data_IF_023036827007
#
_entry.id   IF_023036827007
#
_cell.length_a   1.000
_cell.length_b   1.000
_cell.length_c   1.000
_cell.angle_alpha   90.00
_cell.angle_beta   90.00
_cell.angle_gamma   90.00
#
_symmetry.space_group_name_H-M   'P 1'
#
loop_
_entity.id
_entity.type
_entity.pdbx_description
1 polymer ?
#
# COMPACT_ATOMS: atom_id res chain seq x y z
N UNK A 1 -31.94 14.39 -24.86
CA UNK A 1 -33.29 15.26 -25.58
C UNK A 1 -32.13 16.03 -26.59
N UNK A 2 -31.69 15.80 -27.54
CA UNK A 2 -31.66 16.92 -29.10
C UNK A 2 -32.64 17.23 -29.86
N UNK A 3 -33.30 18.44 -29.28
CA UNK A 3 -34.15 19.48 -29.99
C UNK A 3 -33.54 19.93 -31.16
N UNK A 4 -33.69 19.47 -32.50
CA UNK A 4 -33.75 20.09 -33.90
C UNK A 4 -35.22 20.18 -34.70
N UNK A 5 -35.30 21.47 -34.96
CA UNK A 5 -36.28 22.09 -35.58
C UNK A 5 -36.73 21.53 -36.76
N UNK A 6 -35.88 20.54 -37.10
CA UNK A 6 -36.52 19.84 -38.89
C UNK A 6 -36.99 18.49 -39.07
N UNK A 7 -37.82 18.48 -38.02
CA UNK A 7 -38.76 17.06 -38.47
C UNK A 7 -37.95 15.87 -38.18
N UNK A 8 -38.38 14.78 -38.42
CA UNK A 8 -37.81 13.31 -38.00
C UNK A 8 -36.60 13.27 -38.73
N UNK A 9 -35.41 13.02 -38.01
CA UNK A 9 -33.94 12.35 -38.31
C UNK A 9 -33.68 11.16 -38.21
N UNK A 10 -33.94 9.96 -38.78
CA UNK A 10 -33.47 8.37 -38.51
C UNK A 10 -31.84 8.77 -38.50
N UNK A 11 -31.10 8.06 -37.47
CA UNK A 11 -29.30 8.04 -37.40
C UNK A 11 -28.73 6.45 -37.14
N UNK A 12 -28.34 6.22 -38.21
CA UNK A 12 -27.38 4.81 -38.48
C UNK A 12 -26.50 4.48 -37.43
N UNK A 13 -25.80 3.57 -37.78
CA UNK A 13 -24.85 3.11 -37.25
C UNK A 13 -23.28 3.61 -37.63
N UNK A 14 -23.58 4.24 -38.79
CA UNK A 14 -22.55 5.37 -39.29
C UNK A 14 -22.39 6.44 -38.92
N UNK A 15 -23.18 7.12 -39.06
CA UNK A 15 -24.14 8.55 -38.04
C UNK A 15 -23.29 8.47 -36.32
N UNK A 16 -22.68 7.63 -36.09
CA UNK A 16 -22.01 7.37 -34.54
C UNK A 16 -21.00 6.92 -34.41
N UNK A 17 -20.08 7.98 -33.72
CA UNK A 17 -18.60 7.64 -33.54
C UNK A 17 -18.91 6.98 -32.05
N UNK A 18 -19.05 5.45 -31.77
CA UNK A 18 -19.12 4.68 -30.67
C UNK A 18 -17.53 4.49 -30.07
N UNK A 19 -17.44 5.10 -29.13
CA UNK A 19 -15.93 4.63 -27.84
C UNK A 19 -16.04 4.41 -27.15
N UNK A 20 -15.39 3.39 -26.48
CA UNK A 20 -15.18 2.48 -25.14
C UNK A 20 -14.76 3.88 -24.61
N UNK A 21 -15.22 4.56 -23.59
CA UNK A 21 -15.05 5.74 -22.38
C UNK A 21 -14.65 4.20 -21.41
N UNK A 22 -13.54 4.27 -20.67
CA UNK A 22 -12.85 3.80 -19.41
C UNK A 22 -14.16 4.27 -18.55
N UNK A 23 -14.70 3.35 -17.86
CA UNK A 23 -15.52 3.50 -16.19
C UNK A 23 -14.32 4.05 -15.46
N UNK A 24 -14.63 4.94 -14.53
CA UNK A 24 -14.12 5.24 -13.21
C UNK A 24 -13.68 4.27 -12.36
N UNK A 25 -12.90 4.27 -12.30
CA UNK A 25 -12.53 3.41 -10.91
C UNK A 25 -12.26 2.19 -11.64
N UNK A 26 -12.59 1.65 -12.94
CA UNK A 26 -11.27 0.79 -13.52
C UNK A 26 -10.32 1.33 -14.36
N UNK A 27 -8.95 1.05 -14.54
CA UNK A 27 -7.71 0.87 -15.20
C UNK A 27 -8.34 -0.83 -16.04
N UNK A 28 -8.20 0.26 -17.58
CA UNK A 28 -8.22 -1.10 -18.47
C UNK A 28 -7.32 -1.23 -19.65
N UNK A 29 -6.63 -2.11 -19.54
CA UNK A 29 -5.72 -1.92 -21.17
C UNK A 29 -6.17 -3.56 -22.54
N UNK A 30 -6.35 -3.28 -23.24
CA UNK A 30 -6.66 -4.37 -24.39
C UNK A 30 -5.43 -4.54 -25.13
N UNK A 31 -5.28 -5.42 -25.46
CA UNK A 31 -4.46 -5.94 -26.54
C UNK A 31 -4.59 -7.47 -27.05
N UNK A 32 -4.00 -7.80 -28.48
CA UNK A 32 -4.17 -9.01 -28.37
C UNK A 32 -5.72 -9.69 -28.71
N UNK A 33 -6.88 -8.64 -28.54
CA UNK A 33 -7.87 -8.98 -28.40
C UNK A 33 -8.52 -9.85 -26.87
N UNK A 34 -7.28 -9.30 -25.70
CA UNK A 34 -7.28 -9.49 -24.93
C UNK A 34 -7.69 -8.36 -23.53
N UNK A 35 -8.81 -7.82 -23.31
CA UNK A 35 -8.69 -7.09 -22.31
C UNK A 35 -9.09 -7.42 -20.89
N UNK A 36 -7.65 -6.20 -20.09
CA UNK A 36 -7.89 -6.60 -18.68
C UNK A 36 -7.87 -5.58 -18.11
N UNK A 37 -8.60 -5.23 -16.85
CA UNK A 37 -9.73 -4.18 -15.62
C UNK A 37 -9.20 -4.59 -14.52
N UNK A 38 -8.63 -3.49 -14.04
CA UNK A 38 -8.02 -3.45 -12.72
C UNK A 38 -8.91 -2.40 -12.25
N UNK A 39 -9.91 -2.99 -10.90
CA UNK A 39 -10.41 -1.97 -10.15
C UNK A 39 -9.22 -1.32 -9.16
N UNK A 40 -9.48 0.45 -9.44
CA UNK A 40 -8.43 1.20 -8.66
C UNK A 40 -8.79 1.57 -7.41
N UNK A 41 -9.81 1.25 -7.08
CA UNK A 41 -10.65 2.07 -5.95
C UNK A 41 -9.92 1.09 -4.65
N UNK A 42 -9.09 2.11 -3.86
CA UNK A 42 -8.28 1.47 -2.97
C UNK A 42 -9.06 1.56 -1.64
N UNK A 43 -9.51 0.46 -0.87
CA UNK A 43 -10.70 0.30 0.24
C UNK A 43 -9.81 0.99 1.43
N UNK A 44 -9.69 0.67 2.59
CA UNK A 44 -9.19 1.01 3.93
C UNK A 44 -8.49 0.28 4.28
N UNK A 45 -8.49 -1.44 3.81
CA UNK A 45 -8.45 -2.57 3.72
C UNK A 45 -6.94 -2.99 3.29
N UNK A 46 -7.21 -2.78 2.11
CA UNK A 46 -5.83 -2.22 0.91
C UNK A 46 -4.87 -1.45 1.65
N UNK A 47 -5.18 -0.54 2.02
CA UNK A 47 -4.64 1.12 2.21
C UNK A 47 -3.64 0.83 3.61
N UNK A 48 -4.33 -0.27 4.32
CA UNK A 48 -3.89 -0.48 5.77
C UNK A 48 -2.65 -2.12 5.21
N UNK A 49 -3.13 -2.30 4.64
CA UNK A 49 -1.82 -4.09 4.04
C UNK A 49 -0.77 -3.12 2.97
N UNK A 50 -1.26 -1.77 2.77
CA UNK A 50 0.29 -1.01 1.98
C UNK A 50 0.49 -0.60 2.98
N UNK A 51 0.13 0.15 3.87
CA UNK A 51 1.55 0.23 5.74
C UNK A 51 2.07 -0.63 5.85
N UNK A 52 1.40 -2.09 6.14
CA UNK A 52 1.87 -3.01 6.66
C UNK A 52 3.22 -3.48 5.52
N UNK A 53 2.87 -3.55 4.41
CA UNK A 53 3.80 -4.27 3.80
C UNK A 53 5.07 -3.17 3.61
N UNK A 54 4.92 -1.71 3.67
CA UNK A 54 5.98 -0.88 3.61
C UNK A 54 6.63 -1.08 4.95
N UNK A 55 5.83 -1.27 5.88
CA UNK A 55 7.02 -1.02 7.50
C UNK A 55 7.63 -2.43 7.14
N UNK A 56 7.29 -3.56 6.89
CA UNK A 56 7.72 -5.12 6.74
C UNK A 56 9.21 -4.59 5.86
N UNK A 57 8.96 -4.05 4.90
CA UNK A 57 10.32 -3.57 3.86
C UNK A 57 11.31 -2.59 4.88
N UNK A 58 10.82 -1.71 5.43
CA UNK A 58 11.68 -1.13 5.73
C UNK A 58 12.35 -1.32 7.14
N UNK A 59 11.46 -2.47 8.06
CA UNK A 59 12.23 -3.67 9.00
C UNK A 59 13.71 -4.30 8.35
N UNK A 60 13.14 -5.10 7.37
CA UNK A 60 13.77 -5.91 6.85
C UNK A 60 15.10 -5.10 5.74
N UNK A 61 15.00 -3.67 5.57
CA UNK A 61 16.32 -3.21 4.82
C UNK A 61 16.95 -2.77 6.36
N UNK A 62 16.28 -2.36 7.36
CA UNK A 62 17.46 -1.76 8.77
C UNK A 62 17.96 -3.24 9.10
N UNK A 63 17.37 -4.12 9.45
CA UNK A 63 18.28 -5.24 9.61
C UNK A 63 19.80 -5.90 8.31
N UNK A 64 19.33 -5.42 7.28
CA UNK A 64 20.74 -5.75 6.65
C UNK A 64 21.52 -4.36 6.82
N UNK A 65 21.27 -3.45 7.28
CA UNK A 65 22.20 -2.06 7.60
C UNK A 65 22.75 -2.60 8.67
N UNK A 66 21.62 -3.06 9.84
CA UNK A 66 22.60 -3.42 11.03
C UNK A 66 23.35 -4.83 11.19
N UNK A 67 23.29 -5.27 9.86
CA UNK A 67 24.36 -6.72 9.62
C UNK A 67 23.60 -7.99 10.38
N UNK A 68 22.37 -8.21 10.70
CA UNK A 68 21.68 -8.87 11.41
C UNK A 68 21.62 -10.22 10.37
N UNK A 69 21.53 -11.30 11.20
CA UNK A 69 20.98 -12.79 10.37
C UNK A 69 20.02 -12.58 10.09
N UNK A 70 19.38 -13.51 8.97
CA UNK A 70 17.96 -14.03 8.68
C UNK A 70 17.30 -14.48 9.88
N UNK A 71 17.75 -15.42 10.63
CA UNK A 71 17.63 -16.38 11.81
C UNK A 71 17.29 -15.22 12.96
N UNK A 72 18.26 -14.38 13.31
CA UNK A 72 18.35 -13.25 14.25
C UNK A 72 16.75 -12.98 14.60
N UNK A 73 16.49 -13.27 16.24
CA UNK A 73 15.05 -12.59 16.95
C UNK A 73 15.27 -11.30 17.02
N UNK A 74 14.43 -10.08 16.72
CA UNK A 74 14.63 -8.81 17.22
C UNK A 74 13.54 -8.42 17.72
N UNK A 75 13.66 -7.28 18.66
CA UNK A 75 13.12 -6.33 18.76
C UNK A 75 12.52 -5.46 18.05
N UNK A 76 11.05 -5.12 17.62
CA UNK A 76 11.17 -3.40 17.44
C UNK A 76 10.92 -2.59 17.83
N UNK A 77 11.09 -1.47 17.63
CA UNK A 77 10.78 0.12 18.29
C UNK A 77 10.23 1.03 17.08
N UNK A 78 9.35 1.81 17.93
CA UNK A 78 8.59 2.66 17.03
C UNK A 78 8.23 4.03 17.84
N UNK A 79 8.47 5.46 17.33
CA UNK A 79 8.62 6.82 17.94
C UNK A 79 8.23 7.79 16.71
N UNK A 80 7.93 8.50 17.33
CA UNK A 80 7.47 9.63 16.84
C UNK A 80 5.97 9.78 16.02
N UNK A 81 5.33 8.99 15.81
CA UNK A 81 4.09 8.79 15.02
C UNK A 81 3.08 7.82 15.34
N UNK A 82 1.99 8.03 15.89
CA UNK A 82 0.69 7.22 16.90
C UNK A 82 0.28 6.37 15.41
N UNK A 83 -0.10 6.83 14.68
CA UNK A 83 -0.46 6.04 13.41
C UNK A 83 -0.23 5.02 12.95
N UNK A 84 1.39 4.83 13.20
CA UNK A 84 2.05 4.08 12.69
C UNK A 84 2.67 3.04 13.61
N UNK A 85 2.62 3.57 14.72
CA UNK A 85 2.46 2.84 16.03
C UNK A 85 1.26 1.63 16.34
N UNK A 86 0.02 2.53 15.92
CA UNK A 86 -1.28 1.79 15.96
C UNK A 86 -1.37 0.44 14.31
N UNK A 87 -1.30 0.83 13.74
CA UNK A 87 -0.95 0.04 12.24
C UNK A 87 -0.17 -1.51 12.85
N UNK A 88 1.18 -1.06 12.78
CA UNK A 88 2.02 -1.75 13.84
C UNK A 88 1.28 -2.40 14.96
N UNK A 89 0.35 -2.55 15.81
CA UNK A 89 0.11 -2.70 16.93
C UNK A 89 -0.98 -3.87 16.29
N UNK A 90 -2.30 -3.31 15.60
CA UNK A 90 -3.54 -3.81 14.73
C UNK A 90 -2.69 -5.01 14.16
N UNK A 91 -1.80 -4.94 13.37
CA UNK A 91 -1.14 -6.26 12.55
C UNK A 91 0.12 -6.63 12.90
N UNK A 92 0.48 -7.15 14.35
CA UNK A 92 1.73 -7.03 14.62
C UNK A 92 2.22 -8.72 14.27
N UNK A 93 0.65 -9.95 14.68
CA UNK A 93 1.22 -11.38 14.14
C UNK A 93 1.66 -11.20 12.62
N UNK A 94 1.48 -10.54 11.86
CA UNK A 94 1.87 -10.62 10.38
C UNK A 94 3.28 -10.45 10.08
N UNK A 95 3.56 -8.95 10.90
CA UNK A 95 4.43 -8.49 10.69
C UNK A 95 5.58 -9.09 11.20
N UNK A 96 4.93 -9.81 12.21
CA UNK A 96 6.07 -10.33 13.28
C UNK A 96 6.57 -11.52 13.29
N UNK A 97 5.72 -11.83 12.16
CA UNK A 97 6.04 -13.40 11.20
C UNK A 97 6.81 -13.04 10.23
N UNK A 98 6.68 -12.30 9.36
CA UNK A 98 7.80 -12.00 8.49
C UNK A 98 8.49 -11.10 8.59
N UNK A 99 9.68 -10.85 9.91
CA UNK A 99 10.71 -10.23 10.21
C UNK A 99 11.39 -10.77 11.71
N UNK A 100 10.61 -11.98 12.21
CA UNK A 100 10.96 -12.75 13.01
C UNK A 100 11.42 -11.50 14.72
N UNK A 101 10.36 -11.07 14.94
CA UNK A 101 10.33 -10.15 15.76
C UNK A 101 9.44 -10.57 16.87
N UNK A 102 10.17 -10.89 18.37
CA UNK A 102 9.78 -11.42 19.59
C UNK A 102 8.88 -9.92 20.22
N UNK A 103 9.08 -8.45 20.04
CA UNK A 103 8.18 -7.90 20.89
C UNK A 103 7.86 -6.25 20.32
N UNK A 104 7.74 -5.14 20.58
CA UNK A 104 7.13 -4.03 20.08
C UNK A 104 7.32 -2.82 21.16
N UNK A 105 8.25 -1.78 21.23
CA UNK A 105 8.15 -0.77 21.92
C UNK A 105 7.69 0.08 21.38
N UNK A 106 6.70 0.82 21.97
CA UNK A 106 6.05 1.70 21.24
C UNK A 106 6.60 3.13 22.11
N UNK A 107 6.80 4.54 21.40
CA UNK A 107 7.37 6.01 22.14
C UNK A 107 8.50 6.24 22.80
N UNK A 108 9.63 5.46 22.14
CA UNK A 108 10.82 5.28 22.34
C UNK A 108 11.34 4.53 21.27
N UNK A 109 12.56 4.84 20.37
CA UNK A 109 13.31 3.94 19.37
C UNK A 109 14.65 3.45 19.96
N UNK A 110 14.91 2.14 19.78
CA UNK A 110 16.49 1.59 20.14
C UNK A 110 17.33 0.71 19.33
N UNK A 111 18.45 0.46 19.66
CA UNK A 111 19.30 -0.06 18.99
C UNK A 111 19.64 0.61 17.57
N UNK A 112 19.69 -0.58 16.33
CA UNK A 112 19.78 0.44 15.19
C UNK A 112 18.58 1.30 14.81
N UNK A 113 18.57 2.61 14.98
CA UNK A 113 17.73 3.44 14.63
C UNK A 113 17.58 4.22 13.30
N UNK A 114 16.47 4.78 12.43
CA UNK A 114 16.39 5.36 11.35
C UNK A 114 15.05 5.88 11.40
N UNK A 115 15.18 6.94 10.30
CA UNK A 115 13.75 7.89 10.13
C UNK A 115 13.41 7.11 8.92
N UNK A 116 12.50 6.61 8.44
CA UNK A 116 11.34 6.11 7.42
C UNK A 116 9.91 6.84 6.83
N UNK A 117 9.83 7.02 5.75
CA UNK A 117 8.51 7.94 5.28
C UNK A 117 7.97 6.57 4.58
N UNK A 118 7.18 6.31 5.58
CA UNK A 118 5.60 5.14 5.38
C UNK A 118 4.61 5.31 4.92
N UNK A 119 4.54 4.97 3.26
CA UNK A 119 3.29 6.13 2.40
C UNK A 119 2.96 7.67 2.65
N UNK A 120 3.63 8.54 3.13
CA UNK A 120 3.40 10.10 3.42
C UNK A 120 4.02 10.38 5.31
N UNK A 121 3.67 9.02 6.06
CA UNK A 121 3.78 9.14 7.48
C UNK A 121 5.05 8.95 7.53
N UNK A 122 5.37 9.78 8.33
CA UNK A 122 6.84 10.24 8.79
C UNK A 122 6.74 9.13 10.63
N UNK A 123 7.81 8.43 10.73
CA UNK A 123 7.96 7.23 11.81
C UNK A 123 9.30 7.52 12.24
N UNK A 124 10.17 7.07 13.05
CA UNK A 124 11.50 6.81 13.65
C UNK A 124 11.46 5.29 14.22
N UNK A 125 12.25 4.59 13.83
CA UNK A 125 12.32 2.84 13.75
C UNK A 125 13.28 2.96 14.22
N UNK A 126 13.21 1.62 14.86
CA UNK A 126 14.63 1.22 15.77
C UNK A 126 14.52 -0.65 15.73
N UNK A 127 15.39 -1.02 15.39
CA UNK A 127 16.03 -2.73 15.64
C UNK A 127 16.87 -3.23 16.32
N UNK A 128 16.64 -4.05 17.09
CA UNK A 128 17.50 -5.02 18.05
C UNK A 128 17.28 -6.49 18.08
N UNK A 129 18.93 -7.08 17.78
CA UNK A 129 18.89 -8.09 18.43
C UNK A 129 18.31 -8.47 19.64
N UNK A 130 17.67 -9.57 19.96
CA UNK A 130 16.65 -10.00 21.29
C UNK A 130 17.89 -10.98 21.70
N UNK A 131 18.49 -11.11 23.02
CA UNK A 131 19.97 -11.41 22.91
C UNK A 131 19.45 -12.73 23.87
#
# INVERSE_FOLDING_TARGET
TLNISIGAIELTADDLLIEAVQKSGLFSVSDFGVTVAIDTTLTPELVEEGFVREIISKIQTMRKDADFNVTDHIIISVEGNDKIADIITRNKSDIFTAVVADDLVVGSADGHTAEWNINGEKATFGVKVNK
#
